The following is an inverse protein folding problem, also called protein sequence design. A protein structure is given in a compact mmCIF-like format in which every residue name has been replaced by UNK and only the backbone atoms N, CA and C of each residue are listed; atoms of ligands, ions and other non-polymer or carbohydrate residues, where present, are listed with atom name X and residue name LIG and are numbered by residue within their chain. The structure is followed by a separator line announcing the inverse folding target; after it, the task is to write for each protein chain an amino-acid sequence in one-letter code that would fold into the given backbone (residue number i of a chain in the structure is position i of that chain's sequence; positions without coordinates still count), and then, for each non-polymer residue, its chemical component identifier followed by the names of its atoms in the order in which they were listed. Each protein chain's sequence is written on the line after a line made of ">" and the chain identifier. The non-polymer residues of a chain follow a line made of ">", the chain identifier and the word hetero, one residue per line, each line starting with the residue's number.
data_IF_187942239329
#
_entry.id   IF_187942239329
#
_cell.length_a   1.000
_cell.length_b   1.000
_cell.length_c   1.000
_cell.angle_alpha   90.00
_cell.angle_beta   90.00
_cell.angle_gamma   90.00
#
_symmetry.space_group_name_H-M   'P 1'
#
loop_
_entity.id
_entity.type
_entity.pdbx_description
1 polymer ?
#
# COMPACT_ATOMS: atom_id res chain seq x y z
N UNK A 1 -9.23 19.71 -54.22
CA UNK A 1 -7.91 18.54 -55.53
C UNK A 1 -7.36 18.88 -54.30
N UNK A 2 -6.38 17.65 -53.62
CA UNK A 2 -5.28 17.37 -53.05
C UNK A 2 -4.96 15.99 -53.23
N UNK A 3 -3.77 15.67 -53.35
CA UNK A 3 -3.36 14.04 -53.34
C UNK A 3 -2.33 14.34 -52.12
N UNK A 4 -2.28 12.94 -50.90
CA UNK A 4 -1.02 12.62 -50.83
C UNK A 4 -1.16 11.32 -50.18
N UNK A 5 -0.65 10.32 -51.02
CA UNK A 5 -0.46 8.85 -50.43
C UNK A 5 0.45 8.59 -48.95
N UNK A 6 -0.03 8.08 -48.30
CA UNK A 6 0.69 7.48 -47.17
C UNK A 6 1.84 6.34 -47.98
N UNK A 7 2.67 6.93 -47.04
CA UNK A 7 3.89 5.36 -47.71
C UNK A 7 3.29 4.31 -46.43
N UNK A 8 3.19 3.03 -47.23
CA UNK A 8 3.60 1.56 -46.44
C UNK A 8 4.98 1.18 -45.82
N UNK A 9 4.66 1.08 -44.60
CA UNK A 9 6.04 0.96 -43.66
C UNK A 9 5.84 -0.68 -43.46
N UNK A 10 6.13 -1.58 -44.16
CA UNK A 10 6.59 -2.74 -43.76
C UNK A 10 7.58 -3.24 -42.54
N UNK A 11 6.83 -3.46 -41.21
CA UNK A 11 8.01 -4.11 -40.37
C UNK A 11 8.38 -5.43 -40.46
N UNK A 12 9.24 -5.91 -40.67
CA UNK A 12 9.60 -7.47 -40.48
C UNK A 12 10.40 -7.50 -39.58
N UNK A 13 9.73 -8.67 -38.69
CA UNK A 13 10.62 -8.90 -37.42
C UNK A 13 11.26 -10.28 -37.75
N UNK A 14 12.36 -10.23 -37.42
CA UNK A 14 13.15 -11.37 -36.85
C UNK A 14 12.25 -12.88 -36.35
N UNK A 15 13.13 -13.75 -36.82
CA UNK A 15 12.69 -14.87 -36.25
C UNK A 15 13.14 -15.46 -34.92
N UNK A 16 12.03 -16.37 -33.89
CA UNK A 16 12.45 -16.64 -31.91
C UNK A 16 13.73 -16.90 -32.77
N UNK A 17 14.51 -17.12 -31.45
CA UNK A 17 15.58 -17.92 -31.00
C UNK A 17 15.04 -19.06 -30.72
N UNK A 18 15.45 -20.21 -30.64
CA UNK A 18 15.39 -21.01 -30.09
C UNK A 18 16.63 -21.71 -28.98
N UNK A 19 16.11 -21.40 -27.51
CA UNK A 19 17.03 -21.71 -26.41
C UNK A 19 17.14 -23.52 -26.52
N UNK A 20 18.37 -24.39 -26.65
CA UNK A 20 18.20 -25.81 -26.61
C UNK A 20 18.61 -25.89 -24.94
N UNK A 21 17.82 -26.33 -24.12
CA UNK A 21 17.92 -26.90 -22.59
C UNK A 21 19.05 -28.32 -22.68
N UNK A 22 19.94 -28.22 -22.67
CA UNK A 22 21.14 -30.01 -22.03
C UNK A 22 20.99 -30.07 -20.52
N UNK A 23 20.20 -30.96 -20.72
CA UNK A 23 19.99 -31.92 -19.50
C UNK A 23 21.38 -32.37 -19.60
N UNK A 24 22.04 -32.75 -18.40
CA UNK A 24 23.12 -33.58 -18.19
C UNK A 24 23.09 -34.10 -16.52
N UNK A 25 23.49 -35.39 -16.23
CA UNK A 25 23.21 -36.38 -15.09
C UNK A 25 23.88 -36.73 -14.04
N UNK A 26 22.48 -36.58 -13.43
CA UNK A 26 22.70 -38.34 -12.08
C UNK A 26 24.44 -37.92 -11.67
N UNK A 27 24.56 -37.72 -10.39
CA UNK A 27 25.16 -38.53 -8.97
C UNK A 27 24.59 -39.69 -8.19
N UNK A 28 25.58 -40.58 -8.48
CA UNK A 28 25.00 -42.19 -7.96
C UNK A 28 25.42 -41.75 -6.27
N UNK A 29 24.58 -42.64 -5.67
CA UNK A 29 24.83 -42.78 -4.29
C UNK A 29 24.42 -44.34 -3.89
N UNK A 30 25.60 -44.75 -2.92
CA UNK A 30 25.51 -46.47 -2.99
C UNK A 30 24.76 -46.80 -1.66
N UNK A 31 24.54 -48.16 -1.79
CA UNK A 31 23.32 -49.23 -1.19
C UNK A 31 23.72 -49.21 -0.01
N UNK A 32 22.99 -49.28 1.12
CA UNK A 32 22.85 -49.65 2.35
C UNK A 32 21.94 -50.30 2.75
N UNK A 33 21.86 -51.47 3.36
CA UNK A 33 21.34 -52.51 3.59
C UNK A 33 19.88 -53.07 4.05
N UNK A 34 18.93 -53.62 3.76
CA UNK A 34 17.50 -54.02 4.13
C UNK A 34 17.83 -55.32 5.24
N UNK A 35 16.95 -54.20 6.82
CA UNK A 35 16.87 -54.91 7.31
C UNK A 35 14.98 -55.04 7.72
N UNK A 36 13.60 -55.58 8.21
CA UNK A 36 12.63 -55.36 8.03
C UNK A 36 11.95 -55.16 9.30
N UNK A 37 11.46 -53.70 9.72
CA UNK A 37 11.30 -53.38 11.14
C UNK A 37 9.31 -53.22 10.79
N UNK A 38 8.05 -53.48 11.06
CA UNK A 38 7.32 -53.35 11.07
C UNK A 38 6.44 -51.65 11.59
N UNK A 39 7.55 -51.04 11.68
CA UNK A 39 7.13 -49.90 12.23
C UNK A 39 6.59 -48.17 11.49
N UNK A 40 7.03 -48.83 10.26
CA UNK A 40 6.86 -47.22 9.72
C UNK A 40 4.70 -47.22 9.47
N UNK A 41 4.23 -47.92 9.76
CA UNK A 41 2.74 -47.94 9.18
C UNK A 41 1.80 -47.64 10.60
N UNK A 42 2.20 -47.84 11.93
CA UNK A 42 1.68 -47.22 13.04
C UNK A 42 1.61 -45.69 13.18
N UNK A 43 2.90 -45.29 12.66
CA UNK A 43 3.35 -43.62 12.55
C UNK A 43 2.78 -43.13 11.70
N UNK A 44 2.67 -43.66 10.43
CA UNK A 44 2.02 -43.22 9.87
C UNK A 44 0.26 -42.81 9.26
N UNK A 45 -0.34 -44.12 10.29
CA UNK A 45 -1.85 -44.28 10.57
C UNK A 45 -1.44 -42.92 12.28
N UNK A 46 -0.97 -43.10 12.63
CA UNK A 46 -1.22 -41.80 13.99
C UNK A 46 -0.95 -40.82 13.53
N UNK A 47 -0.24 -40.18 12.68
CA UNK A 47 -0.21 -38.72 11.74
C UNK A 47 -1.17 -38.66 11.04
N UNK A 48 -2.38 -39.77 10.40
CA UNK A 48 -3.25 -39.66 9.34
C UNK A 48 -4.56 -39.39 10.35
N UNK A 49 -4.46 -39.94 11.40
CA UNK A 49 -5.47 -40.03 12.25
C UNK A 49 -5.58 -39.00 13.35
N UNK A 50 -4.24 -38.28 13.45
CA UNK A 50 -4.29 -36.57 13.99
C UNK A 50 -4.81 -35.67 13.42
N UNK A 51 -4.63 -35.88 12.00
CA UNK A 51 -4.98 -34.95 11.13
C UNK A 51 -6.26 -34.84 10.85
N UNK A 52 -7.17 -35.99 11.31
CA UNK A 52 -8.63 -36.17 11.15
C UNK A 52 -9.63 -35.59 12.25
N UNK A 53 -8.61 -35.11 13.42
CA UNK A 53 -9.22 -35.19 14.86
C UNK A 53 -9.23 -33.73 15.29
N UNK A 54 -9.40 -32.50 14.26
CA UNK A 54 -9.42 -31.15 14.74
C UNK A 54 -10.19 -30.01 13.61
N UNK A 55 -11.57 -30.82 12.98
CA UNK A 55 -12.14 -29.88 12.80
C UNK A 55 -12.86 -29.04 13.73
N UNK A 56 -13.02 -27.60 13.67
CA UNK A 56 -13.02 -26.80 14.87
C UNK A 56 -14.63 -27.49 15.01
N UNK A 57 -15.49 -27.82 16.08
CA UNK A 57 -16.83 -28.46 15.92
C UNK A 57 -17.78 -27.02 15.89
N UNK A 58 -17.54 -25.63 15.91
CA UNK A 58 -18.36 -25.03 14.67
C UNK A 58 -17.75 -23.98 14.10
N UNK A 59 -18.50 -23.40 13.34
CA UNK A 59 -18.09 -22.65 12.11
C UNK A 59 -18.02 -21.17 13.16
N UNK A 60 -16.94 -20.44 12.99
CA UNK A 60 -16.75 -19.49 13.76
C UNK A 60 -16.97 -17.85 13.28
N UNK A 61 -17.65 -17.41 14.16
CA UNK A 61 -18.58 -16.15 14.13
C UNK A 61 -17.74 -14.97 14.22
N UNK A 62 -18.18 -13.77 13.05
CA UNK A 62 -17.61 -12.85 12.37
C UNK A 62 -18.33 -11.70 12.80
N UNK A 63 -17.99 -11.24 13.59
CA UNK A 63 -18.77 -9.83 13.34
C UNK A 63 -18.03 -8.74 12.61
N UNK A 64 -19.33 -7.66 12.26
CA UNK A 64 -18.93 -6.88 10.90
C UNK A 64 -19.64 -5.56 11.13
N UNK A 65 -19.20 -4.40 11.14
CA UNK A 65 -19.07 -3.66 10.66
C UNK A 65 -18.32 -2.80 9.71
N UNK A 66 -18.93 -0.75 9.41
CA UNK A 66 -18.68 -0.22 8.94
C UNK A 66 -18.64 -0.86 7.08
N UNK A 67 -19.84 -1.49 7.20
CA UNK A 67 -19.78 -1.97 5.45
C UNK A 67 -21.39 -2.32 5.11
N UNK A 68 -21.75 -2.11 3.73
CA UNK A 68 -23.24 -2.03 3.76
C UNK A 68 -24.12 -3.43 3.88
N UNK A 69 -25.16 -3.28 3.91
CA UNK A 69 -25.95 -4.63 3.86
C UNK A 69 -25.84 -5.61 2.76
N UNK A 70 -25.46 -4.99 1.70
CA UNK A 70 -25.33 -5.49 0.40
C UNK A 70 -24.04 -6.39 0.71
N UNK A 71 -22.71 -5.90 1.35
CA UNK A 71 -21.37 -6.41 1.10
C UNK A 71 -21.66 -7.41 2.52
N UNK A 72 -22.58 -7.38 3.75
CA UNK A 72 -22.73 -8.37 4.51
C UNK A 72 -23.63 -9.85 3.57
N UNK A 73 -24.16 -9.23 3.06
CA UNK A 73 -25.06 -9.92 2.51
C UNK A 73 -24.45 -10.95 1.54
N UNK A 74 -23.47 -10.37 0.22
CA UNK A 74 -22.32 -10.97 -0.02
C UNK A 74 -21.33 -11.75 0.84
N UNK A 75 -20.95 -11.41 1.74
CA UNK A 75 -20.39 -12.39 2.76
C UNK A 75 -21.04 -13.70 3.12
N UNK A 76 -22.51 -13.82 3.38
CA UNK A 76 -23.23 -14.49 3.83
C UNK A 76 -23.45 -15.43 2.86
N UNK A 77 -23.43 -15.39 1.51
CA UNK A 77 -23.94 -15.91 0.62
C UNK A 77 -22.44 -16.40 0.25
N UNK A 78 -21.28 -16.04 0.31
CA UNK A 78 -19.31 -16.70 -0.59
C UNK A 78 -19.49 -17.58 0.41
N UNK A 79 -19.92 -17.46 1.65
CA UNK A 79 -19.02 -18.24 3.14
C UNK A 79 -19.81 -18.99 3.75
N UNK A 80 -19.82 -20.36 3.74
CA UNK A 80 -20.46 -21.21 4.10
C UNK A 80 -19.58 -21.58 5.43
N UNK A 81 -17.93 -21.36 5.40
CA UNK A 81 -17.58 -22.30 6.78
C UNK A 81 -17.68 -21.06 7.90
N UNK A 82 -18.18 -19.49 7.77
CA UNK A 82 -18.12 -18.73 9.15
C UNK A 82 -19.69 -18.19 9.19
N UNK A 83 -20.06 -17.97 10.37
CA UNK A 83 -21.43 -17.13 10.61
C UNK A 83 -21.15 -15.95 10.58
N UNK A 84 -21.81 -15.40 9.54
CA UNK A 84 -21.24 -13.47 9.32
C UNK A 84 -22.75 -13.23 10.09
N UNK A 85 -21.97 -12.31 11.36
CA UNK A 85 -23.24 -11.21 12.13
C UNK A 85 -22.62 -9.79 12.07
N UNK A 86 -23.58 -8.74 11.13
CA UNK A 86 -23.43 -7.27 11.34
C UNK A 86 -24.00 -7.07 12.58
N UNK A 87 -23.19 -5.30 12.67
CA UNK A 87 -23.14 -5.41 14.29
C UNK A 87 -23.58 -3.61 14.10
N UNK A 88 -24.47 -3.09 14.44
CA UNK A 88 -24.53 -1.60 14.78
C UNK A 88 -23.44 -0.85 15.92
N UNK A 89 -23.17 0.22 16.05
CA UNK A 89 -22.30 0.84 17.23
C UNK A 89 -22.79 0.43 18.74
N UNK A 90 -24.14 0.87 18.83
CA UNK A 90 -24.71 0.25 20.30
C UNK A 90 -24.81 -1.39 20.32
N UNK A 91 -24.47 -2.15 18.90
CA UNK A 91 -24.94 -3.42 19.31
C UNK A 91 -23.43 -4.51 19.37
N UNK A 92 -22.48 -4.05 19.06
CA UNK A 92 -21.11 -4.45 18.77
C UNK A 92 -20.78 -4.90 19.88
N UNK A 93 -20.31 -4.31 21.02
CA UNK A 93 -19.92 -5.03 22.28
C UNK A 93 -20.71 -6.35 22.89
N UNK A 94 -21.38 -6.04 22.83
CA UNK A 94 -22.87 -7.67 22.72
C UNK A 94 -22.35 -8.45 22.19
N UNK A 95 -22.36 -8.65 20.58
CA UNK A 95 -21.76 -9.35 19.68
C UNK A 95 -20.81 -9.67 19.27
N UNK A 96 -19.97 -9.22 19.77
CA UNK A 96 -18.51 -9.41 19.85
C UNK A 96 -17.99 -10.19 20.68
N UNK A 97 -18.58 -10.65 22.26
CA UNK A 97 -18.87 -11.03 22.92
C UNK A 97 -17.89 -12.23 23.05
N UNK A 98 -18.59 -13.03 22.00
CA UNK A 98 -18.42 -14.63 21.99
C UNK A 98 -17.92 -15.10 20.40
N UNK A 99 -17.52 -13.86 19.61
CA UNK A 99 -16.85 -13.62 18.11
C UNK A 99 -15.29 -14.30 18.03
N UNK A 100 -15.32 -14.97 17.25
CA UNK A 100 -13.88 -15.35 16.95
C UNK A 100 -13.52 -14.55 15.95
N UNK A 101 -13.68 -13.55 14.93
CA UNK A 101 -13.19 -12.53 14.20
C UNK A 101 -14.24 -11.17 14.07
N UNK A 102 -13.46 -10.08 13.96
CA UNK A 102 -14.32 -8.70 13.78
C UNK A 102 -13.69 -7.91 12.96
N UNK A 103 -14.30 -7.73 11.79
CA UNK A 103 -14.04 -6.75 10.33
C UNK A 103 -14.59 -5.30 10.80
N UNK A 104 -13.99 -4.22 10.82
CA UNK A 104 -14.78 -2.59 10.51
C UNK A 104 -14.28 -1.92 11.91
N UNK A 105 -13.65 -2.22 12.99
CA UNK A 105 -13.65 -2.01 14.24
C UNK A 105 -12.28 -2.33 15.16
N UNK A 106 -11.84 -1.32 15.74
CA UNK A 106 -10.66 -2.22 16.41
C UNK A 106 -10.42 -0.79 18.19
N UNK A 107 -11.64 -1.11 18.49
CA UNK A 107 -11.47 0.04 20.06
C UNK A 107 -11.65 -0.69 20.76
N UNK A 108 -11.18 -0.12 21.64
CA UNK A 108 -10.50 -0.66 23.04
C UNK A 108 -11.62 -1.81 23.78
N UNK A 109 -12.77 -0.95 23.74
CA UNK A 109 -13.95 -1.57 24.01
C UNK A 109 -14.41 -3.00 23.48
N UNK A 110 -14.25 -2.86 22.24
CA UNK A 110 -14.74 -4.51 21.61
C UNK A 110 -13.74 -5.47 21.80
N UNK A 111 -12.23 -5.19 21.89
CA UNK A 111 -10.91 -6.17 22.28
C UNK A 111 -11.22 -6.79 23.58
N UNK A 112 -11.65 -5.58 24.65
CA UNK A 112 -12.33 -6.05 26.09
C UNK A 112 -13.64 -6.63 26.45
N UNK A 113 -14.34 -7.10 25.12
CA UNK A 113 -15.71 -7.46 25.37
C UNK A 113 -15.15 -9.12 24.78
N UNK A 114 -14.38 -8.62 23.31
CA UNK A 114 -14.42 -9.97 22.69
C UNK A 114 -13.47 -11.00 23.43
N UNK A 115 -14.30 -11.83 24.26
CA UNK A 115 -13.37 -13.09 24.88
C UNK A 115 -12.41 -14.19 24.26
N UNK A 116 -13.36 -14.59 22.63
CA UNK A 116 -13.18 -15.59 22.21
C UNK A 116 -12.26 -14.99 21.09
N UNK A 117 -11.83 -13.48 20.62
CA UNK A 117 -11.69 -12.82 19.45
C UNK A 117 -10.12 -13.81 18.82
N UNK A 118 -10.01 -13.88 17.64
CA UNK A 118 -8.64 -14.11 17.38
C UNK A 118 -7.98 -12.92 15.90
N UNK A 119 -9.24 -12.42 15.38
CA UNK A 119 -8.74 -11.44 14.19
C UNK A 119 -9.60 -10.57 14.26
N UNK A 120 -8.67 -9.39 14.09
CA UNK A 120 -9.40 -8.19 13.94
C UNK A 120 -9.05 -8.18 12.27
N UNK A 121 -9.93 -6.97 11.46
CA UNK A 121 -9.50 -6.61 10.13
C UNK A 121 -9.96 -5.26 10.16
N UNK A 122 -8.93 -4.46 9.64
CA UNK A 122 -9.21 -2.62 9.20
C UNK A 122 -9.63 -2.67 7.97
N UNK A 123 -10.66 -1.64 7.52
CA UNK A 123 -10.98 -1.50 6.63
C UNK A 123 -10.13 -0.21 5.96
N UNK A 124 -9.06 -0.03 5.88
CA UNK A 124 -7.86 0.91 5.61
C UNK A 124 -6.40 0.11 5.56
N UNK A 125 -5.71 0.54 4.75
CA UNK A 125 -4.59 0.47 4.78
C UNK A 125 -3.48 0.65 5.73
N UNK A 126 -3.71 2.01 6.35
CA UNK A 126 -2.95 2.69 8.32
C UNK A 126 -4.10 1.97 9.00
N UNK A 127 -3.28 1.90 10.43
CA UNK A 127 -3.71 0.90 11.78
C UNK A 127 -3.24 1.69 12.71
N UNK A 128 -2.93 3.34 12.16
CA UNK A 128 -2.55 3.97 13.77
C UNK A 128 -3.87 4.55 14.54
N UNK A 129 -5.36 4.24 14.24
CA UNK A 129 -6.49 4.28 15.13
C UNK A 129 -6.64 2.58 15.59
N UNK A 130 -6.01 1.82 15.52
CA UNK A 130 -5.79 0.73 16.05
C UNK A 130 -4.60 0.02 16.98
N UNK A 131 -3.91 0.99 17.71
CA UNK A 131 -2.90 0.76 18.50
C UNK A 131 -3.29 0.93 20.01
N UNK A 132 -4.24 0.48 20.42
CA UNK A 132 -4.94 0.45 22.02
C UNK A 132 -4.08 -0.83 22.63
N UNK A 133 -3.41 -0.53 23.80
CA UNK A 133 -2.35 -1.10 24.50
C UNK A 133 -3.00 -2.99 24.25
N UNK A 134 -4.82 -2.70 24.76
CA UNK A 134 -5.42 -4.09 24.62
C UNK A 134 -5.50 -4.58 23.20
N UNK A 135 -5.03 -4.59 22.34
CA UNK A 135 -5.45 -4.77 20.71
C UNK A 135 -3.55 -5.43 20.87
N UNK A 136 -2.54 -4.35 20.86
CA UNK A 136 -1.38 -4.47 20.78
C UNK A 136 -0.60 -5.78 21.64
N UNK A 137 -1.28 -5.59 22.43
CA UNK A 137 -0.39 -6.65 23.94
C UNK A 137 -1.55 -8.57 23.89
N UNK A 138 -2.06 -8.39 22.78
CA UNK A 138 -2.85 -9.39 22.88
C UNK A 138 -2.48 -10.42 22.27
N UNK A 139 -2.96 -11.88 21.96
CA UNK A 139 -2.89 -12.81 20.99
C UNK A 139 -3.50 -12.30 19.88
N UNK A 140 -4.55 -11.42 19.35
CA UNK A 140 -5.06 -11.50 18.50
C UNK A 140 -4.49 -10.83 17.04
N UNK A 141 -4.87 -11.79 16.30
CA UNK A 141 -3.91 -11.27 14.91
C UNK A 141 -4.82 -10.06 14.12
N UNK A 142 -4.32 -9.01 14.23
CA UNK A 142 -4.71 -7.44 13.12
C UNK A 142 -4.21 -7.89 11.97
N UNK A 143 -5.12 -7.50 10.88
CA UNK A 143 -4.85 -6.94 9.56
C UNK A 143 -5.33 -5.77 8.90
N UNK A 144 -4.71 -5.47 7.93
CA UNK A 144 -5.14 -4.18 7.39
C UNK A 144 -5.57 -4.61 6.10
N UNK A 145 -6.18 -3.13 5.14
CA UNK A 145 -6.17 -3.03 3.35
C UNK A 145 -5.03 -2.96 3.00
N UNK A 146 -3.62 -3.08 3.19
CA UNK A 146 -2.40 -2.97 2.44
C UNK A 146 -2.69 -3.74 0.95
N UNK A 147 -1.56 -2.94 0.22
CA UNK A 147 -1.64 -3.63 -1.31
C UNK A 147 -2.99 -3.84 -1.89
N UNK A 148 -4.21 -3.48 -1.36
CA UNK A 148 -5.32 -3.41 -2.37
C UNK A 148 -5.23 -2.24 -2.55
N UNK A 149 -4.91 -1.62 -2.13
CA UNK A 149 -4.99 0.03 -2.66
C UNK A 149 -3.90 0.75 -3.14
N UNK A 150 -2.80 -0.30 -3.40
CA UNK A 150 -1.34 0.26 -3.66
C UNK A 150 -1.81 0.58 -5.31
N UNK A 151 -2.18 0.17 -6.07
CA UNK A 151 -1.96 0.80 -7.55
C UNK A 151 -3.02 1.85 -7.87
N UNK A 152 -4.15 2.28 -7.11
CA UNK A 152 -5.14 3.48 -7.09
C UNK A 152 -4.13 4.71 -6.64
N UNK A 153 -3.36 4.49 -4.94
CA UNK A 153 -2.34 5.29 -4.64
C UNK A 153 -1.42 6.01 -5.33
N UNK A 154 -0.60 4.85 -6.18
CA UNK A 154 0.62 5.01 -7.05
C UNK A 154 -0.25 5.95 -8.24
N UNK A 155 -0.90 5.46 -8.92
CA UNK A 155 -1.88 6.40 -9.79
C UNK A 155 -1.89 7.99 -9.95
N UNK A 156 -2.53 8.18 -8.36
CA UNK A 156 -2.81 9.10 -7.66
C UNK A 156 -1.68 9.77 -7.68
N UNK A 157 -0.74 9.20 -6.68
CA UNK A 157 0.48 10.13 -6.63
C UNK A 157 1.11 10.54 -7.73
N UNK A 158 1.00 10.12 -8.95
CA UNK A 158 1.80 9.99 -10.21
C UNK A 158 1.10 11.54 -10.98
N UNK A 159 -0.41 11.09 -10.67
CA UNK A 159 -1.42 12.18 -10.74
C UNK A 159 -0.67 13.83 -10.77
N UNK A 160 -0.63 13.75 -9.39
CA UNK A 160 -0.29 15.01 -8.50
C UNK A 160 0.58 15.51 -8.69
N UNK A 161 1.92 14.56 -9.37
CA UNK A 161 2.83 15.23 -9.76
C UNK A 161 2.78 15.48 -11.37
N UNK A 162 2.12 15.05 -12.23
CA UNK A 162 2.31 15.43 -13.74
C UNK A 162 1.12 16.45 -13.88
N UNK A 163 -0.23 17.02 -12.88
CA UNK A 163 -0.41 18.45 -12.56
C UNK A 163 0.30 19.19 -12.45
N UNK A 164 0.96 19.26 -11.98
CA UNK A 164 2.78 20.34 -10.80
C UNK A 164 3.68 20.33 -12.62
N UNK A 165 4.41 18.97 -12.70
CA UNK A 165 5.43 18.95 -14.07
C UNK A 165 4.84 19.15 -15.31
N UNK A 166 3.55 18.80 -15.53
CA UNK A 166 2.78 19.47 -16.97
C UNK A 166 1.75 20.56 -17.06
N UNK A 167 1.90 21.14 -15.81
CA UNK A 167 1.30 22.48 -15.67
C UNK A 167 -0.44 22.51 -15.65
N UNK A 168 -0.70 21.50 -14.99
CA UNK A 168 -2.48 21.13 -15.43
C UNK A 168 -3.06 21.92 -13.99
N UNK A 169 -2.46 22.37 -12.83
CA UNK A 169 -2.77 22.59 -11.97
C UNK A 169 -3.12 24.29 -12.18
N UNK A 170 -1.65 24.71 -13.09
CA UNK A 170 -1.97 26.21 -13.38
C UNK A 170 -3.32 26.78 -14.44
N UNK A 171 -3.03 25.12 -15.54
CA UNK A 171 -3.54 25.75 -16.83
C UNK A 171 -5.65 25.46 -16.35
N UNK A 172 -5.48 24.87 -15.84
CA UNK A 172 -7.43 24.30 -14.75
C UNK A 172 -8.17 25.47 -14.50
N UNK A 173 -6.84 26.77 -14.09
CA UNK A 173 -7.80 27.88 -13.81
C UNK A 173 -8.22 28.72 -14.69
N UNK A 174 -7.92 28.69 -15.83
CA UNK A 174 -7.96 29.20 -17.48
C UNK A 174 -9.46 28.96 -17.81
N UNK A 175 -9.84 27.88 -17.38
CA UNK A 175 -11.01 27.28 -18.07
C UNK A 175 -12.77 28.16 -17.70
N UNK A 176 -12.42 28.40 -16.24
CA UNK A 176 -13.83 29.67 -15.88
C UNK A 176 -14.01 30.72 -16.48
N UNK A 177 -12.65 31.43 -16.86
CA UNK A 177 -12.85 32.82 -17.12
C UNK A 177 -12.27 32.57 -18.92
N UNK A 178 -12.71 31.49 -19.21
CA UNK A 178 -12.71 31.17 -20.97
C UNK A 178 -11.11 31.80 -21.48
N UNK A 179 -10.42 31.52 -20.92
CA UNK A 179 -8.78 32.28 -21.50
C UNK A 179 -7.84 31.18 -21.95
N UNK A 180 -7.63 31.57 -23.53
CA UNK A 180 -6.73 30.85 -23.97
C UNK A 180 -5.39 31.00 -23.76
N UNK A 181 -4.82 31.07 -22.59
CA UNK A 181 -3.21 31.06 -22.34
C UNK A 181 -2.26 30.19 -23.29
N UNK A 182 -1.32 30.34 -24.15
CA UNK A 182 -0.38 29.57 -24.67
C UNK A 182 1.10 30.35 -23.82
N UNK A 183 1.38 30.70 -22.99
CA UNK A 183 2.73 31.44 -22.63
C UNK A 183 2.51 31.11 -20.90
N UNK A 184 3.34 31.16 -20.56
CA UNK A 184 3.86 31.50 -18.40
C UNK A 184 3.84 29.73 -18.38
N UNK A 185 3.81 28.66 -18.73
CA UNK A 185 3.93 27.66 -19.05
C UNK A 185 5.37 26.82 -19.27
N UNK A 186 6.18 25.92 -18.10
CA UNK A 186 7.30 25.60 -18.43
C UNK A 186 7.40 24.04 -18.00
N UNK A 187 6.50 23.26 -18.60
CA UNK A 187 6.43 21.75 -18.45
C UNK A 187 7.63 21.08 -18.15
N UNK A 188 7.95 19.93 -17.40
CA UNK A 188 9.20 19.31 -17.03
C UNK A 188 8.39 18.05 -17.59
N UNK A 189 9.89 17.51 -18.14
CA UNK A 189 9.87 15.73 -18.37
C UNK A 189 10.27 15.18 -17.39
N UNK A 190 9.94 14.01 -16.95
CA UNK A 190 10.48 12.83 -16.06
C UNK A 190 11.12 12.40 -16.77
N UNK A 191 11.49 11.64 -17.85
CA UNK A 191 12.43 10.83 -18.33
C UNK A 191 14.16 11.17 -17.99
N UNK A 192 15.05 10.44 -17.83
CA UNK A 192 16.06 10.52 -17.34
C UNK A 192 15.78 11.55 -15.76
N UNK A 193 15.02 11.33 -15.30
CA UNK A 193 14.94 12.48 -13.41
C UNK A 193 15.20 10.71 -12.64
N UNK A 194 15.30 11.47 -11.36
CA UNK A 194 15.71 10.79 -10.13
C UNK A 194 14.05 10.47 -9.41
N UNK A 195 13.33 9.50 -9.20
CA UNK A 195 12.72 9.34 -7.99
C UNK A 195 12.94 8.60 -7.20
N UNK A 196 13.31 9.39 -6.06
CA UNK A 196 13.23 8.67 -4.49
C UNK A 196 12.30 8.14 -3.55
N UNK A 197 11.85 6.74 -2.92
CA UNK A 197 10.98 6.27 -2.81
C UNK A 197 10.61 6.25 -0.82
N UNK A 198 10.24 6.94 -0.61
CA UNK A 198 10.91 6.49 1.27
C UNK A 198 9.41 5.85 1.44
N UNK A 199 9.46 4.97 2.00
CA UNK A 199 8.82 3.48 2.33
C UNK A 199 8.89 3.02 0.90
N UNK A 200 8.74 1.72 0.49
CA UNK A 200 8.90 0.76 -0.84
C UNK A 200 8.07 -0.59 -0.56
N UNK A 201 7.18 -0.21 0.41
CA UNK A 201 6.48 -1.73 0.57
C UNK A 201 5.00 -1.53 -0.27
N UNK A 202 3.86 -2.34 -0.65
CA UNK A 202 2.82 -2.05 -1.35
C UNK A 202 2.66 -1.08 -2.30
N UNK A 203 2.61 -0.04 -1.57
CA UNK A 203 2.04 1.41 -2.69
C UNK A 203 3.76 1.95 -3.49
N UNK A 204 4.72 2.10 -2.43
CA UNK A 204 5.95 2.66 -2.76
C UNK A 204 6.56 1.52 -3.80
N UNK A 205 6.23 0.21 -3.91
CA UNK A 205 6.90 -0.52 -5.38
C UNK A 205 5.77 -0.31 -6.33
N UNK A 206 4.43 0.00 -6.21
CA UNK A 206 3.33 0.34 -7.44
C UNK A 206 3.86 2.14 -8.18
N UNK A 207 4.17 2.70 -6.79
CA UNK A 207 4.73 3.59 -7.54
C UNK A 207 6.14 3.71 -8.42
N UNK A 208 7.16 3.04 -8.00
CA UNK A 208 8.40 2.58 -8.38
C UNK A 208 8.10 2.03 -9.96
N UNK A 209 6.96 1.19 -9.98
CA UNK A 209 6.80 0.63 -11.56
C UNK A 209 6.36 2.04 -12.42
N UNK A 210 5.20 2.64 -11.64
CA UNK A 210 5.07 4.12 -13.00
C UNK A 210 5.77 4.72 -12.68
N UNK A 211 6.70 5.23 -12.04
CA UNK A 211 7.98 6.09 -12.10
C UNK A 211 9.35 5.71 -13.05
N UNK A 212 9.37 4.35 -13.54
CA UNK A 212 10.03 3.55 -14.11
C UNK A 212 9.80 3.14 -15.45
N UNK A 213 8.04 3.39 -15.30
CA UNK A 213 7.82 3.29 -17.07
C UNK A 213 7.59 4.97 -17.50
N UNK A 214 8.04 5.95 -16.41
CA UNK A 214 7.84 7.39 -17.26
C UNK A 214 9.34 7.33 -17.47
N UNK A 215 10.44 6.36 -17.43
CA UNK A 215 11.89 6.12 -17.45
C UNK A 215 12.70 7.20 -16.35
N UNK A 216 12.24 7.13 -15.30
CA UNK A 216 12.64 8.04 -14.55
C UNK A 216 14.11 6.78 -14.21
N UNK A 217 15.36 7.09 -13.23
CA UNK A 217 15.78 6.47 -12.16
C UNK A 217 14.85 6.31 -10.80
N UNK A 218 14.85 4.99 -10.31
CA UNK A 218 14.60 4.78 -8.90
C UNK A 218 15.49 4.44 -7.89
N UNK A 219 15.28 5.26 -6.61
CA UNK A 219 15.78 4.79 -5.41
C UNK A 219 14.54 4.59 -4.48
N UNK A 220 15.10 3.73 -3.63
CA UNK A 220 14.28 3.69 -2.16
C UNK A 220 14.66 3.78 -0.88
N UNK A 221 14.37 4.79 0.17
CA UNK A 221 14.14 4.28 1.37
C UNK A 221 13.44 3.53 1.78
N UNK A 222 13.88 2.33 3.00
CA UNK A 222 12.96 1.45 3.73
C UNK A 222 14.30 1.01 4.75
N UNK A 223 13.39 0.41 5.89
CA UNK A 223 13.97 -0.26 6.90
C UNK A 223 14.55 -1.82 6.59
N UNK A 224 13.50 -2.07 5.50
CA UNK A 224 13.91 -3.66 5.22
C UNK A 224 14.85 -3.64 3.72
N UNK A 225 15.66 -4.68 3.56
CA UNK A 225 16.36 -4.76 2.35
C UNK A 225 15.44 -5.45 1.45
N UNK A 226 15.02 -5.06 0.90
CA UNK A 226 13.82 -5.01 -0.18
C UNK A 226 14.57 -5.77 -1.32
N UNK A 227 14.17 -6.40 -2.27
CA UNK A 227 15.08 -7.57 -3.04
C UNK A 227 14.86 -6.27 -4.38
N UNK A 228 16.33 -6.47 -5.06
CA UNK A 228 15.94 -5.42 -6.09
C UNK A 228 14.70 -6.05 -7.18
N UNK A 229 13.65 -4.74 -7.22
CA UNK A 229 12.76 -4.96 -7.85
C UNK A 229 13.19 -4.56 -9.73
N UNK A 230 12.58 -4.62 -10.22
CA UNK A 230 13.16 -4.49 -12.07
C UNK A 230 12.70 -2.95 -11.47
N UNK A 231 11.86 -2.09 -11.17
CA UNK A 231 11.64 -1.05 -11.26
C UNK A 231 12.32 -0.23 -9.94
N UNK A 232 13.13 -0.82 -8.75
CA UNK A 232 14.01 0.28 -8.23
C UNK A 232 15.30 -0.40 -8.68
N UNK A 233 16.36 0.58 -8.59
CA UNK A 233 17.93 0.28 -8.83
C UNK A 233 18.46 0.33 -7.53
N UNK A 234 17.88 1.11 -6.38
CA UNK A 234 19.29 0.67 -5.21
C UNK A 234 17.89 1.21 -3.68
N UNK A 235 18.01 0.14 -3.33
CA UNK A 235 17.32 0.44 -1.54
C UNK A 235 18.45 0.84 -0.68
N UNK A 236 18.23 2.23 0.30
CA UNK A 236 18.97 2.82 1.52
C UNK A 236 18.44 2.55 2.24
N UNK A 237 18.61 2.43 4.23
CA UNK A 237 18.04 2.43 5.09
C UNK A 237 18.06 3.85 5.42
N UNK A 238 17.17 4.06 6.65
CA UNK A 238 16.21 5.06 6.68
C UNK A 238 17.36 6.43 7.13
N UNK A 239 18.90 5.97 7.39
CA UNK A 239 19.38 6.65 8.17
C UNK A 239 20.51 7.29 7.22
N UNK A 240 20.26 6.54 6.24
CA UNK A 240 21.26 7.31 5.05
C UNK A 240 20.23 8.21 3.92
N UNK A 241 18.99 8.41 4.67
CA UNK A 241 17.97 9.16 3.67
C UNK A 241 18.62 10.50 3.38
N UNK A 242 19.58 11.02 4.16
CA UNK A 242 20.01 12.28 3.62
C UNK A 242 21.01 12.40 3.12
N UNK A 243 21.68 11.31 2.65
CA UNK A 243 22.70 11.23 2.34
C UNK A 243 22.29 10.89 0.13
N UNK A 244 20.96 10.20 0.17
CA UNK A 244 20.56 10.21 -1.14
C UNK A 244 19.07 11.24 -1.61
N UNK A 245 19.01 12.23 -0.92
CA UNK A 245 18.06 13.33 -0.91
C UNK A 245 18.67 14.05 -2.06
N UNK A 246 20.17 14.44 -1.90
CA UNK A 246 20.86 15.13 -2.74
C UNK A 246 20.73 15.09 -4.41
N UNK A 247 20.45 13.47 -4.96
CA UNK A 247 19.86 13.15 -5.89
C UNK A 247 18.88 13.03 -6.61
N UNK A 248 17.64 13.25 -5.96
CA UNK A 248 16.73 13.12 -6.75
C UNK A 248 15.88 14.27 -6.68
N UNK A 249 15.19 14.32 -8.06
CA UNK A 249 14.32 15.59 -8.91
C UNK A 249 12.83 15.16 -8.30
N UNK A 250 12.68 13.81 -7.95
CA UNK A 250 11.38 13.72 -7.18
C UNK A 250 11.49 13.21 -5.68
N UNK A 251 11.04 13.44 -4.78
CA UNK A 251 10.38 12.54 -3.65
C UNK A 251 8.93 12.01 -3.46
N UNK A 252 9.10 10.84 -3.53
CA UNK A 252 7.40 10.17 -2.90
C UNK A 252 7.86 9.94 -1.70
N UNK A 253 6.88 10.47 -0.61
CA UNK A 253 6.29 9.81 0.48
C UNK A 253 5.32 8.86 0.69
N UNK A 254 6.04 7.46 1.25
CA UNK A 254 4.59 6.55 1.21
C UNK A 254 4.64 5.83 2.22
N UNK A 255 5.85 6.33 3.23
CA UNK A 255 6.46 5.39 4.54
C UNK A 255 5.30 5.62 5.61
N UNK A 256 4.95 4.49 6.38
CA UNK A 256 3.54 4.55 7.19
C UNK A 256 3.95 5.75 8.50
N UNK A 257 2.97 6.21 9.13
CA UNK A 257 3.47 6.79 10.48
C UNK A 257 3.84 6.19 11.36
N UNK A 258 5.09 6.17 11.74
CA UNK A 258 5.61 5.53 13.23
C UNK A 258 5.86 6.86 14.19
N UNK A 259 6.78 6.50 15.23
CA UNK A 259 7.37 7.07 16.05
C UNK A 259 8.71 7.59 15.01
N UNK A 260 9.59 6.90 14.38
CA UNK A 260 10.82 6.57 13.59
C UNK A 260 10.25 7.55 11.90
N UNK A 261 9.30 7.90 11.64
CA UNK A 261 8.56 8.43 10.21
C UNK A 261 7.92 9.57 11.01
N UNK A 262 7.75 10.13 12.07
CA UNK A 262 7.14 11.47 12.47
C UNK A 262 7.94 12.73 12.18
N UNK A 263 7.54 13.44 11.47
CA UNK A 263 8.64 14.49 10.71
C UNK A 263 9.58 14.07 10.26
N UNK A 264 9.98 13.27 9.50
CA UNK A 264 11.14 12.45 8.83
C UNK A 264 11.31 13.44 7.80
N UNK A 265 10.55 14.60 7.02
CA UNK A 265 10.63 15.48 6.24
C UNK A 265 10.61 16.67 6.98
N UNK A 266 11.83 16.96 6.99
CA UNK A 266 11.47 18.84 8.00
C UNK A 266 12.53 19.49 6.98
N UNK A 267 12.93 20.67 7.91
CA UNK A 267 13.96 22.04 7.16
C UNK A 267 14.88 21.53 6.82
N UNK A 268 15.78 20.60 7.26
CA UNK A 268 17.14 19.94 6.97
C UNK A 268 16.71 19.22 5.62
N UNK A 269 15.95 17.89 6.25
CA UNK A 269 15.20 17.36 4.33
C UNK A 269 15.33 18.21 3.14
N UNK A 270 14.34 19.00 3.66
CA UNK A 270 14.12 19.73 2.46
C UNK A 270 15.35 20.69 1.73
N UNK A 271 16.27 21.10 2.26
CA UNK A 271 17.46 21.74 2.18
C UNK A 271 18.28 20.56 1.24
N UNK A 272 18.27 19.50 1.42
CA UNK A 272 19.13 18.88 0.93
C UNK A 272 18.83 18.21 -0.26
N UNK A 273 17.25 18.09 -0.55
CA UNK A 273 16.57 18.08 -1.86
C UNK A 273 17.57 19.04 -2.64
N UNK A 274 17.14 18.59 -4.12
CA UNK A 274 17.66 19.34 -5.34
C UNK A 274 16.91 20.49 -5.66
N UNK A 275 17.44 21.57 -5.77
CA UNK A 275 16.38 22.93 -5.79
C UNK A 275 15.81 22.66 -7.12
N UNK A 276 14.68 22.89 -7.35
CA UNK A 276 13.37 22.84 -7.85
C UNK A 276 12.38 21.57 -7.69
N UNK A 277 12.91 20.89 -7.20
CA UNK A 277 12.57 19.18 -7.22
C UNK A 277 11.17 19.13 -6.42
N UNK A 278 10.54 18.00 -6.44
CA UNK A 278 9.04 18.21 -6.36
C UNK A 278 9.02 16.91 -4.88
N UNK A 279 7.83 16.98 -4.24
CA UNK A 279 7.93 16.45 -3.24
C UNK A 279 6.02 15.94 -3.10
N UNK A 280 5.72 14.91 -3.19
CA UNK A 280 4.70 14.11 -3.34
C UNK A 280 4.61 13.24 -2.27
N UNK A 281 3.53 13.75 -1.68
CA UNK A 281 3.07 12.81 -0.07
C UNK A 281 1.66 12.19 -0.19
N UNK A 282 1.00 10.66 -0.46
CA UNK A 282 0.46 9.92 -0.63
C UNK A 282 0.04 9.27 0.84
N UNK A 283 0.90 9.44 2.11
CA UNK A 283 1.26 8.56 3.25
C UNK A 283 0.56 9.43 4.13
N UNK A 284 0.96 10.25 5.12
CA UNK A 284 0.53 11.02 6.23
C UNK A 284 1.11 12.38 6.33
N UNK A 285 0.49 13.28 6.43
CA UNK A 285 0.91 14.66 7.16
C UNK A 285 1.70 14.56 8.44
N UNK A 286 1.25 13.83 9.26
CA UNK A 286 2.99 13.72 10.28
C UNK A 286 4.27 13.22 9.59
N UNK A 287 4.50 12.96 8.69
CA UNK A 287 5.73 12.26 8.37
C UNK A 287 6.21 13.52 7.92
N UNK A 288 5.60 14.93 7.25
CA UNK A 288 6.60 16.01 7.64
C UNK A 288 6.19 16.72 8.47
N UNK A 289 6.81 17.83 8.72
CA UNK A 289 7.41 19.29 9.39
C UNK A 289 6.48 19.67 8.39
N UNK A 290 5.29 19.85 8.63
CA UNK A 290 4.23 21.05 7.30
C UNK A 290 5.02 22.82 7.48
N UNK A 291 5.20 23.18 8.39
CA UNK A 291 6.08 24.31 8.85
C UNK A 291 7.21 24.54 7.55
N UNK A 292 7.69 23.53 7.78
CA UNK A 292 9.14 23.86 6.71
C UNK A 292 8.92 23.35 5.68
N UNK A 293 7.64 22.31 5.20
CA UNK A 293 7.29 21.93 3.67
C UNK A 293 6.46 23.51 3.33
N UNK A 294 5.87 24.17 3.93
CA UNK A 294 5.28 25.45 3.47
C UNK A 294 6.98 26.74 3.44
N UNK A 295 7.89 26.46 4.10
CA UNK A 295 9.10 27.39 4.02
C UNK A 295 9.82 27.13 2.58
N UNK A 296 9.78 25.61 2.44
CA UNK A 296 10.94 25.31 1.08
C UNK A 296 9.86 25.70 -0.20
N UNK A 297 8.26 25.37 -0.38
CA UNK A 297 7.98 25.58 -1.06
C UNK A 297 7.62 27.18 -1.57
N UNK A 298 7.97 28.19 -0.65
CA UNK A 298 7.69 29.70 -0.68
C UNK A 298 8.73 30.29 -0.68
N UNK A 299 9.67 29.53 -0.42
CA UNK A 299 11.63 29.90 -1.38
C UNK A 299 11.77 29.08 -2.57
N UNK A 300 10.88 28.93 -2.64
CA UNK A 300 10.80 28.11 -4.23
C UNK A 300 12.12 26.65 -3.93
N UNK A 301 12.75 26.49 -2.74
CA UNK A 301 13.75 25.17 -2.87
C UNK A 301 13.16 24.06 -3.25
N UNK A 302 11.60 23.99 -3.32
CA UNK A 302 11.03 22.72 -3.93
C UNK A 302 10.26 23.62 -5.50
N UNK A 303 10.22 23.04 -6.51
CA UNK A 303 9.36 23.96 -7.20
C UNK A 303 8.10 23.08 -7.43
N UNK A 304 7.39 22.46 -6.49
CA UNK A 304 6.15 22.10 -6.05
C UNK A 304 6.09 20.90 -5.17
N UNK A 305 4.76 20.89 -4.68
CA UNK A 305 3.98 19.70 -4.13
C UNK A 305 2.72 19.37 -4.22
N UNK A 306 2.82 17.82 -4.15
CA UNK A 306 1.33 16.84 -4.34
C UNK A 306 1.24 16.62 -3.13
N UNK A 307 -0.32 16.88 -2.25
CA UNK A 307 -0.39 16.56 -1.11
C UNK A 307 -1.62 15.75 -1.10
N UNK A 308 -1.86 14.38 -0.96
CA UNK A 308 -3.25 13.87 -0.62
C UNK A 308 -3.79 14.17 0.93
N UNK A 309 -3.01 13.89 1.77
CA UNK A 309 -2.69 14.04 3.03
C UNK A 309 -2.16 15.01 3.60
N UNK A 310 -2.28 16.02 5.35
CA UNK A 310 -1.74 16.91 5.31
C UNK A 310 -1.80 17.14 7.08
N UNK A 311 -1.44 17.78 8.08
CA UNK A 311 -1.34 18.08 9.25
C UNK A 311 -1.60 19.25 9.53
N UNK A 312 -2.39 19.85 9.92
CA UNK A 312 -3.78 18.38 10.49
C UNK A 312 -4.90 18.36 9.31
N UNK A 313 -5.57 17.76 9.49
CA UNK A 313 -6.67 16.58 8.53
C UNK A 313 -8.03 17.27 9.33
N UNK A 314 -8.88 18.04 9.17
CA UNK A 314 -9.13 18.85 7.56
C UNK A 314 -8.01 19.90 7.48
N UNK A 315 -7.74 19.94 6.31
CA UNK A 315 -6.76 21.00 6.61
C UNK A 315 -7.61 22.56 6.69
N UNK A 316 -6.99 23.50 7.74
CA UNK A 316 -7.89 24.66 8.14
C UNK A 316 -7.98 25.37 6.80
N UNK A 317 -9.08 26.08 6.74
CA UNK A 317 -9.01 27.10 5.22
C UNK A 317 -8.51 28.22 5.17
N UNK A 318 -7.93 29.02 6.11
CA UNK A 318 -7.06 30.01 6.29
C UNK A 318 -5.27 29.75 6.12
N UNK A 319 -5.51 27.90 6.16
CA UNK A 319 -3.86 27.61 5.81
C UNK A 319 -3.25 27.96 4.64
N UNK A 320 -1.78 28.08 5.30
CA UNK A 320 -0.59 28.86 3.66
C UNK A 320 -1.04 28.12 2.94
N UNK A 321 -0.64 26.96 2.74
CA UNK A 321 -0.99 25.58 1.53
C UNK A 321 -2.04 25.96 0.49
N UNK A 322 -3.07 26.71 1.22
CA UNK A 322 -4.38 26.71 0.35
C UNK A 322 -3.53 28.06 -0.83
N UNK A 323 -3.11 28.79 -0.64
CA UNK A 323 -2.50 29.83 -1.24
C UNK A 323 -1.03 30.15 -2.50
N UNK A 324 -0.50 28.89 -2.38
CA UNK A 324 0.72 28.28 -2.51
C UNK A 324 0.50 27.47 -3.94
N UNK A 325 0.71 28.30 -5.10
CA UNK A 325 0.37 28.56 -6.58
C UNK A 325 0.90 27.24 -7.16
N UNK A 326 2.05 26.82 -6.31
CA UNK A 326 2.97 25.38 -6.93
C UNK A 326 2.53 24.20 -5.84
N UNK A 327 1.21 24.35 -4.87
CA UNK A 327 0.65 23.44 -4.41
C UNK A 327 -0.75 22.99 -4.98
N UNK A 328 -0.43 21.35 -5.16
CA UNK A 328 -1.97 20.62 -5.47
C UNK A 328 -2.60 20.11 -4.27
N UNK A 329 -3.52 19.94 -3.97
CA UNK A 329 -4.21 18.95 -2.64
C UNK A 329 -5.11 18.21 -2.63
N UNK A 330 -5.10 17.26 -2.50
CA UNK A 330 -6.82 16.42 -2.48
C UNK A 330 -7.36 16.09 -1.72
N UNK A 331 -8.00 15.78 -0.92
CA UNK A 331 -8.57 16.06 0.60
C UNK A 331 -8.83 14.10 1.45
N UNK A 332 -7.14 13.27 1.14
CA UNK A 332 -7.17 12.03 1.55
C UNK A 332 -8.02 10.89 0.73
N UNK A 333 -7.79 11.11 -0.64
CA UNK A 333 -8.79 10.02 -1.28
C UNK A 333 -8.27 8.83 -2.64
N UNK A 334 -6.50 9.18 -2.44
CA UNK A 334 -5.90 8.08 -3.12
C UNK A 334 -6.28 6.91 -3.01
N UNK A 335 -6.64 6.22 -2.07
CA UNK A 335 -6.75 5.40 -1.69
C UNK A 335 -8.22 4.81 -2.49
N UNK A 336 -8.96 5.94 -3.12
CA UNK A 336 -10.20 5.60 -3.96
C UNK A 336 -10.59 5.08 -5.12
N UNK A 337 -11.09 4.00 -5.30
CA UNK A 337 -11.02 3.79 -6.85
C UNK A 337 -12.52 3.15 -6.63
N UNK A 338 -13.00 2.97 -8.28
CA UNK A 338 -14.48 1.86 -8.43
C UNK A 338 -14.02 0.40 -8.54
N UNK A 339 -12.97 0.07 -7.90
CA UNK A 339 -12.72 -1.54 -7.93
C UNK A 339 -12.06 -1.49 -6.53
N UNK A 340 -12.43 -0.30 -5.81
CA UNK A 340 -11.51 -0.87 -4.64
C UNK A 340 -12.59 -1.86 -3.57
N UNK A 341 -14.14 -1.78 -3.79
CA UNK A 341 -14.96 -2.55 -2.68
C UNK A 341 -14.87 -3.95 -3.22
N UNK A 342 -14.98 -4.32 -4.44
CA UNK A 342 -14.42 -5.91 -5.01
C UNK A 342 -12.70 -6.32 -4.31
N UNK A 343 -11.76 -5.58 -4.78
CA UNK A 343 -10.80 -6.31 -3.91
C UNK A 343 -10.91 -6.13 -2.44
N UNK A 344 -11.90 -5.24 -1.56
CA UNK A 344 -11.70 -5.25 -0.08
C UNK A 344 -12.79 -6.57 0.06
N UNK A 345 -13.46 -6.86 -0.51
CA UNK A 345 -14.79 -7.67 -0.39
C UNK A 345 -13.98 -8.88 -0.47
N UNK A 346 -13.23 -9.61 -1.66
CA UNK A 346 -12.38 -10.20 -2.03
C UNK A 346 -11.34 -10.52 -0.58
N UNK A 347 -10.48 -9.58 -0.30
CA UNK A 347 -9.29 -10.03 0.63
C UNK A 347 -10.02 -10.11 1.90
N UNK A 348 -11.39 -9.68 2.14
CA UNK A 348 -12.37 -10.61 3.63
C UNK A 348 -12.55 -11.80 3.51
N UNK A 349 -13.02 -11.98 2.13
CA UNK A 349 -13.16 -13.63 1.97
C UNK A 349 -12.35 -14.26 1.90
N UNK A 350 -11.52 -13.98 1.94
CA UNK A 350 -10.18 -14.99 1.69
C UNK A 350 -9.00 -14.81 2.77
N UNK A 351 -9.46 -13.88 4.30
CA UNK A 351 -9.36 -14.34 5.47
C UNK A 351 -10.27 -15.03 6.64
N UNK A 352 -11.38 -14.52 5.97
CA UNK A 352 -12.25 -15.49 6.89
C UNK A 352 -12.16 -17.00 6.41
N UNK A 353 -11.80 -17.25 5.31
CA UNK A 353 -11.77 -18.86 4.55
C UNK A 353 -10.26 -19.09 5.45
N UNK A 354 -9.73 -18.24 5.16
CA UNK A 354 -7.95 -18.63 6.15
C UNK A 354 -8.42 -18.86 8.14
N UNK A 355 -9.12 -18.02 8.20
CA UNK A 355 -9.46 -18.25 9.76
C UNK A 355 -10.25 -19.55 10.21
N UNK A 356 -11.12 -19.66 9.46
CA UNK A 356 -11.94 -21.24 8.96
C UNK A 356 -11.30 -22.36 9.51
N UNK A 357 -10.12 -22.31 8.67
CA UNK A 357 -8.97 -23.24 8.60
C UNK A 357 -7.84 -23.37 9.44
N UNK A 358 -7.62 -22.34 10.41
CA UNK A 358 -6.75 -22.00 11.09
C UNK A 358 -5.40 -21.81 10.18
N UNK A 359 -5.19 -21.59 8.77
CA UNK A 359 -4.15 -21.21 8.07
C UNK A 359 -3.98 -19.50 8.28
N UNK A 360 -2.43 -18.75 8.16
CA UNK A 360 -2.42 -17.50 8.59
C UNK A 360 -2.92 -16.54 7.54
N UNK A 361 -3.19 -15.29 8.21
CA UNK A 361 -4.38 -14.17 7.66
C UNK A 361 -3.35 -13.59 6.79
N UNK A 362 -3.81 -13.16 5.59
CA UNK A 362 -3.13 -12.06 4.83
C UNK A 362 -3.23 -10.40 5.73
N UNK A 363 -1.92 -10.26 4.90
CA UNK A 363 -2.25 -8.38 5.37
C UNK A 363 -1.88 -8.47 6.81
N UNK A 364 -1.38 -9.32 7.61
CA UNK A 364 -0.49 -9.46 9.04
C UNK A 364 -0.02 -8.04 9.14
N UNK A 365 -0.09 -7.44 10.50
CA UNK A 365 0.15 -6.33 10.95
C UNK A 365 1.10 -6.69 12.21
N UNK A 366 2.62 -5.99 12.12
CA UNK A 366 3.13 -5.99 13.54
C UNK A 366 2.34 -5.28 13.88
N UNK A 367 2.44 -5.34 15.20
CA UNK A 367 1.50 -4.68 16.49
C UNK A 367 2.73 -3.65 17.30
N UNK A 368 3.56 -4.28 17.11
CA UNK A 368 4.83 -3.46 18.25
C UNK A 368 4.82 -2.17 16.81
N UNK A 369 5.45 -2.69 15.93
CA UNK A 369 5.56 -1.59 14.94
C UNK A 369 4.34 -0.45 14.46
N UNK A 370 3.36 -1.14 14.26
CA UNK A 370 2.19 -0.50 13.76
C UNK A 370 2.28 -0.22 11.85
N UNK A 371 2.81 -1.29 11.59
CA UNK A 371 2.63 -1.63 10.16
C UNK A 371 2.74 -2.83 9.36
#
# INVERSE_FOLDING_TARGET
>A
MFPSRAPDFQVTLPPPVSFVVKASPFCYYPSMKRLPSLLPVYLVLSCLLSLLSAQPSSRPKIVVTGITADQVNELRQSIAEAEIVAATREELLSRVADADGLIGSCSADAIRAGKKLRWVQTLSAGVEGCRSPELVNSPIVLTNAKIIMGPEIADHALALLLSLTRGLNTAMLSKPKAEWRRQGYQPIELRGKTALIIGVGGIGTQIAERASAFGMRVLGVDPKDIPLLNSVEKTYPPDQLREVLPEADVVFMAAPHTTESQGMMGTREFALMKRGAYFVNVSRGKTVDTPALVQALASHQLAGAGLDVTDPEPLPSDHPLWKLDNVVITPHIAGQSDQLDTRRMELFKNNIRRLAKGLPLLNAVDKQKGY
#
